data_IF_368338940739
#
_entry.id   IF_368338940739
#
_cell.length_a   1.000
_cell.length_b   1.000
_cell.length_c   1.000
_cell.angle_alpha   90.00
_cell.angle_beta   90.00
_cell.angle_gamma   90.00
#
_symmetry.space_group_name_H-M   'P 1'
#
loop_
_entity.id
_entity.type
_entity.pdbx_description
1 polymer ?
#
# COMPACT_ATOMS: atom_id res chain seq x y z
N UNK A 1 -46.31 -2.97 -3.93
CA UNK A 1 -44.92 -3.30 -4.78
C UNK A 1 -44.32 -2.37 -3.56
N UNK A 2 -44.09 -1.68 -2.86
CA UNK A 2 -43.74 -0.91 -1.93
C UNK A 2 -42.72 -1.67 -0.81
N UNK A 3 -43.09 -3.01 -0.88
CA UNK A 3 -42.20 -3.58 0.68
C UNK A 3 -41.41 -4.46 -0.05
N UNK A 4 -41.05 -4.72 -1.83
CA UNK A 4 -40.11 -5.44 -2.20
C UNK A 4 -38.88 -4.29 -2.40
N UNK A 5 -39.14 -2.93 -2.33
CA UNK A 5 -38.11 -2.13 -2.58
C UNK A 5 -37.22 -1.91 -1.28
N UNK A 6 -37.87 -2.10 0.15
CA UNK A 6 -36.89 -2.20 0.80
C UNK A 6 -36.35 -3.13 1.61
N UNK A 7 -36.47 -4.64 1.01
CA UNK A 7 -35.96 -5.66 0.91
C UNK A 7 -34.73 -5.51 0.00
N UNK A 8 -34.69 -4.85 -1.12
CA UNK A 8 -33.78 -4.60 -2.24
C UNK A 8 -32.65 -4.00 -1.67
N UNK A 9 -32.92 -2.92 -0.96
CA UNK A 9 -31.99 -2.18 -0.30
C UNK A 9 -31.06 -2.13 0.56
N UNK A 10 -32.19 -3.17 1.75
CA UNK A 10 -31.03 -3.53 2.92
C UNK A 10 -29.59 -5.05 2.55
N UNK A 11 -29.95 -5.81 1.18
CA UNK A 11 -29.63 -6.57 0.60
C UNK A 11 -28.23 -5.77 0.03
N UNK A 12 -28.57 -5.17 -1.03
CA UNK A 12 -27.84 -4.20 -1.03
C UNK A 12 -26.70 -3.58 0.04
N UNK A 13 -27.28 -2.99 0.89
CA UNK A 13 -25.84 -2.05 1.97
C UNK A 13 -25.44 -2.73 2.42
N UNK A 14 -25.55 -4.68 2.45
CA UNK A 14 -24.89 -5.21 3.23
C UNK A 14 -24.13 -6.20 2.45
N UNK A 15 -23.99 -6.04 1.34
CA UNK A 15 -23.06 -6.32 0.12
C UNK A 15 -21.74 -5.58 -0.47
N UNK A 16 -22.08 -4.24 0.20
CA UNK A 16 -21.26 -3.20 0.11
C UNK A 16 -20.60 -3.10 1.21
N UNK A 17 -21.07 -3.32 2.22
CA UNK A 17 -20.18 -3.46 3.84
C UNK A 17 -19.51 -4.43 3.58
N UNK A 18 -20.19 -5.71 2.72
CA UNK A 18 -18.57 -6.80 3.04
C UNK A 18 -17.70 -6.56 2.05
N UNK A 19 -17.92 -5.87 0.79
CA UNK A 19 -16.92 -5.27 -0.09
C UNK A 19 -16.10 -4.48 0.74
N UNK A 20 -16.53 -3.66 1.47
CA UNK A 20 -15.64 -2.44 2.13
C UNK A 20 -14.37 -3.22 3.24
N UNK A 21 -15.13 -4.05 3.71
CA UNK A 21 -14.71 -4.91 4.92
C UNK A 21 -13.33 -5.91 4.29
N UNK A 22 -13.44 -6.26 2.87
CA UNK A 22 -12.83 -7.48 2.16
C UNK A 22 -11.89 -6.51 1.68
N UNK A 23 -12.24 -5.08 1.25
CA UNK A 23 -11.17 -4.27 0.45
C UNK A 23 -9.95 -3.82 1.88
N UNK A 24 -10.61 -3.41 2.98
CA UNK A 24 -9.98 -2.99 4.13
C UNK A 24 -8.82 -3.93 4.23
N UNK A 25 -9.47 -5.48 4.67
CA UNK A 25 -8.55 -6.93 5.10
C UNK A 25 -7.73 -7.14 4.49
N UNK A 26 -7.75 -6.95 3.01
CA UNK A 26 -6.97 -7.27 1.88
C UNK A 26 -5.80 -6.00 1.73
N UNK A 27 -6.19 -4.53 1.81
CA UNK A 27 -5.00 -3.53 2.58
C UNK A 27 -4.19 -3.76 3.27
N UNK A 28 -4.70 -4.07 4.93
CA UNK A 28 -3.67 -4.47 6.03
C UNK A 28 -3.22 -5.67 5.66
N UNK A 29 -3.47 -6.79 4.60
CA UNK A 29 -2.62 -7.70 4.80
C UNK A 29 -1.80 -7.47 3.37
N UNK A 30 -1.90 -6.80 2.68
CA UNK A 30 -0.81 -6.21 1.94
C UNK A 30 0.42 -5.38 2.74
N UNK A 31 -0.08 -4.23 3.78
CA UNK A 31 0.51 -3.94 4.73
C UNK A 31 1.66 -4.77 5.36
N UNK A 32 1.30 -5.94 6.31
CA UNK A 32 1.48 -6.42 7.16
C UNK A 32 2.82 -7.50 6.10
N UNK A 33 2.57 -7.62 4.54
CA UNK A 33 3.22 -8.50 4.11
C UNK A 33 4.39 -7.64 3.67
N UNK A 34 4.59 -6.63 3.45
CA UNK A 34 5.77 -5.30 3.15
C UNK A 34 6.51 -5.07 4.74
N UNK A 35 6.00 -5.21 5.69
CA UNK A 35 6.66 -4.96 7.02
C UNK A 35 7.44 -6.38 7.35
N UNK A 36 6.70 -7.86 6.83
CA UNK A 36 7.74 -8.94 6.88
C UNK A 36 8.75 -8.91 5.99
N UNK A 37 8.67 -8.56 5.03
CA UNK A 37 9.65 -8.68 3.81
C UNK A 37 10.75 -7.44 4.29
N UNK A 38 10.60 -6.13 4.75
CA UNK A 38 11.37 -5.19 4.96
C UNK A 38 11.91 -5.44 5.91
N UNK A 39 11.77 -6.22 7.35
CA UNK A 39 12.39 -7.15 8.13
C UNK A 39 12.86 -8.32 7.92
N UNK A 40 12.62 -8.67 7.12
CA UNK A 40 13.60 -9.62 6.43
C UNK A 40 15.04 -9.21 5.20
N UNK A 41 14.84 -8.29 4.56
CA UNK A 41 15.50 -7.52 3.95
C UNK A 41 16.74 -6.89 4.40
N UNK A 42 16.08 -5.92 5.75
CA UNK A 42 16.91 -5.48 7.02
C UNK A 42 17.76 -6.58 7.46
N UNK A 43 17.67 -7.44 7.70
CA UNK A 43 18.44 -8.68 8.53
C UNK A 43 19.48 -9.45 7.67
N UNK A 44 18.54 -9.38 6.14
CA UNK A 44 19.58 -10.12 5.20
C UNK A 44 20.72 -9.35 4.83
N UNK A 45 20.74 -7.89 5.04
CA UNK A 45 21.60 -7.23 4.72
C UNK A 45 22.62 -6.61 5.64
N UNK A 46 21.90 -6.80 6.76
CA UNK A 46 23.32 -6.85 8.18
C UNK A 46 23.57 -7.98 7.74
N UNK A 47 23.16 -9.16 7.39
CA UNK A 47 24.44 -10.73 7.76
C UNK A 47 25.03 -10.13 6.16
N UNK A 48 24.58 -9.74 5.59
CA UNK A 48 25.54 -9.79 3.95
C UNK A 48 26.84 -8.55 4.69
N UNK A 49 26.62 -7.36 4.93
CA UNK A 49 27.67 -7.16 5.85
C UNK A 49 29.01 -8.30 6.57
N UNK A 50 30.16 -8.04 6.17
CA UNK A 50 31.15 -9.01 7.26
C UNK A 50 31.33 -8.37 8.27
N UNK A 51 30.51 -8.93 9.24
CA UNK A 51 31.17 -8.25 10.46
C UNK A 51 32.55 -8.44 11.01
N UNK A 52 32.68 -7.44 11.50
CA UNK A 52 34.98 -7.37 11.40
C UNK A 52 34.80 -8.22 12.98
N UNK A 53 35.76 -9.65 12.24
CA UNK A 53 35.47 -10.22 13.39
C UNK A 53 36.36 -10.16 14.50
N UNK A 54 37.03 -9.20 14.47
CA UNK A 54 37.60 -7.70 15.42
C UNK A 54 36.63 -7.27 16.03
N UNK A 55 35.63 -6.73 16.51
CA UNK A 55 34.46 -6.38 17.22
C UNK A 55 33.40 -6.75 17.44
N UNK A 56 33.44 -7.80 18.17
CA UNK A 56 31.62 -8.66 18.92
C UNK A 56 30.85 -7.46 19.16
N UNK A 57 29.49 -7.71 18.54
CA UNK A 57 28.27 -6.69 18.48
C UNK A 57 27.98 -7.24 20.51
N UNK A 58 27.60 -6.42 20.70
CA UNK A 58 26.80 -6.44 22.55
C UNK A 58 25.88 -6.87 22.11
N UNK A 59 25.14 -7.55 23.35
CA UNK A 59 24.10 -7.66 23.41
C UNK A 59 23.61 -6.94 23.69
N UNK A 60 23.12 -5.85 24.29
CA UNK A 60 22.52 -4.21 24.31
C UNK A 60 22.31 -3.95 22.90
N UNK A 61 23.70 -4.16 21.90
CA UNK A 61 23.61 -3.53 20.26
C UNK A 61 22.74 -4.36 19.82
N UNK A 62 22.57 -5.61 19.78
CA UNK A 62 21.49 -6.16 18.90
C UNK A 62 19.63 -6.25 19.63
N UNK A 63 19.89 -5.72 20.83
CA UNK A 63 17.95 -5.44 21.25
C UNK A 63 17.81 -4.08 20.73
N UNK A 64 18.65 -2.86 20.85
CA UNK A 64 18.24 -1.86 20.34
C UNK A 64 18.34 -1.72 18.72
N UNK A 65 19.02 -2.58 17.97
CA UNK A 65 19.12 -2.84 16.46
C UNK A 65 17.21 -3.12 16.50
N UNK A 66 17.15 -4.27 16.69
CA UNK A 66 15.81 -4.96 16.75
C UNK A 66 14.74 -3.80 17.54
N UNK A 67 14.85 -2.82 17.82
CA UNK A 67 13.76 -2.43 18.46
C UNK A 67 14.12 -1.07 17.64
N UNK A 68 15.16 -0.22 16.86
CA UNK A 68 14.95 0.78 16.03
C UNK A 68 14.12 -0.28 14.47
N UNK A 69 14.41 -1.95 14.29
CA UNK A 69 13.76 -2.27 13.45
C UNK A 69 12.42 -2.59 12.98
N UNK A 70 11.67 -2.68 14.75
CA UNK A 70 10.29 -2.34 15.20
C UNK A 70 9.87 -1.09 14.29
N UNK A 71 10.75 0.09 15.08
CA UNK A 71 10.01 1.28 14.72
C UNK A 71 9.89 1.77 12.93
N UNK A 72 11.11 0.86 12.32
CA UNK A 72 10.88 1.40 10.89
C UNK A 72 9.32 0.78 10.12
N UNK A 73 9.28 -0.54 10.66
CA UNK A 73 8.62 -1.19 10.14
C UNK A 73 6.84 -0.48 10.71
N UNK A 74 7.08 0.03 11.84
CA UNK A 74 5.68 1.06 12.52
C UNK A 74 5.85 2.55 11.29
N UNK A 75 7.17 3.08 10.88
CA UNK A 75 6.77 4.10 10.22
C UNK A 75 6.54 4.08 8.84
N UNK A 76 6.79 2.87 8.29
CA UNK A 76 6.36 2.08 6.66
C UNK A 76 5.04 1.89 6.80
N UNK A 77 4.41 1.31 7.84
CA UNK A 77 2.45 0.93 8.21
C UNK A 77 1.86 2.43 8.27
N UNK A 78 2.47 3.24 8.36
CA UNK A 78 2.26 4.68 8.51
C UNK A 78 1.93 5.59 7.77
N UNK A 79 2.75 5.15 6.83
CA UNK A 79 2.91 6.05 5.35
C UNK A 79 2.38 5.24 4.31
N UNK A 80 0.66 5.35 4.19
CA UNK A 80 0.20 4.02 3.24
C UNK A 80 0.11 4.14 1.87
N UNK A 81 0.35 5.29 0.93
CA UNK A 81 0.08 6.19 0.23
C UNK A 81 1.61 5.25 -1.02
N UNK A 82 2.80 4.80 -0.69
CA UNK A 82 3.92 3.95 -1.40
C UNK A 82 4.28 3.03 -0.60
N UNK A 83 4.85 2.24 -1.45
CA UNK A 83 5.30 1.01 -1.26
C UNK A 83 4.89 -0.72 -2.11
N UNK A 84 5.87 -1.75 -1.86
CA UNK A 84 5.54 -2.74 -1.78
C UNK A 84 3.95 -3.68 -2.02
N UNK A 85 3.57 -3.39 -0.73
CA UNK A 85 2.49 -3.32 0.02
C UNK A 85 1.00 -2.80 -0.86
N UNK A 86 1.59 -2.04 -1.29
CA UNK A 86 0.00 -0.78 -2.42
C UNK A 86 0.43 -1.07 -3.52
N UNK A 87 1.39 -1.70 -4.11
CA UNK A 87 1.95 -1.97 -5.78
C UNK A 87 1.32 -3.47 -5.69
N UNK A 88 1.29 -4.10 -4.91
CA UNK A 88 1.07 -5.82 -4.37
C UNK A 88 -0.69 -5.41 -4.52
N UNK A 89 -1.32 -4.68 -3.29
CA UNK A 89 -2.87 -4.41 -3.13
C UNK A 89 -3.34 -4.29 -4.48
N UNK A 90 -2.81 -3.15 -5.29
CA UNK A 90 -3.36 -2.86 -6.56
C UNK A 90 -3.61 -4.13 -7.50
N UNK A 91 -2.37 -5.04 -7.64
CA UNK A 91 -2.10 -5.95 -8.50
C UNK A 91 -3.39 -7.08 -8.19
N UNK A 92 -3.37 -7.26 -7.03
CA UNK A 92 -4.39 -8.32 -6.51
C UNK A 92 -5.68 -7.54 -6.90
N UNK A 93 -6.14 -6.38 -6.69
CA UNK A 93 -7.70 -5.78 -7.18
C UNK A 93 -7.43 -6.11 -8.51
N UNK A 94 -6.91 -5.98 -9.60
CA UNK A 94 -6.79 -6.39 -10.64
C UNK A 94 -6.62 -7.61 -11.57
N UNK A 95 -6.31 -8.64 -10.86
CA UNK A 95 -6.49 -9.91 -10.97
C UNK A 95 -7.50 -10.64 -10.40
N UNK A 96 -7.96 -10.34 -9.41
CA UNK A 96 -8.74 -10.99 -8.40
C UNK A 96 -10.65 -10.94 -8.51
N UNK A 97 -11.32 -11.68 -9.70
CA UNK A 97 -12.51 -11.24 -9.89
C UNK A 97 -13.40 -10.62 -8.64
N UNK A 98 -13.22 -11.14 -7.52
CA UNK A 98 -14.17 -11.33 -6.52
C UNK A 98 -13.80 -9.39 -6.10
N UNK A 99 -12.72 -8.77 -6.57
CA UNK A 99 -12.56 -7.52 -6.69
C UNK A 99 -12.88 -6.80 -7.57
N UNK A 100 -13.04 -7.03 -9.13
CA UNK A 100 -13.59 -6.74 -9.98
C UNK A 100 -14.87 -7.00 -10.50
N UNK A 101 -15.02 -5.42 -10.02
CA UNK A 101 -17.05 -5.02 -10.47
C UNK A 101 -17.23 -5.37 -11.64
N UNK A 102 -18.67 -6.60 -11.47
CA UNK A 102 -19.56 -6.91 -12.31
C UNK A 102 -19.77 -5.54 -12.63
N UNK A 103 -19.31 -5.43 -13.92
CA UNK A 103 -20.44 -4.54 -14.96
C UNK A 103 -20.43 -2.88 -14.57
N UNK A 104 -19.49 -2.53 -14.14
CA UNK A 104 -18.98 -0.84 -14.28
C UNK A 104 -17.44 -0.60 -14.58
N UNK A 105 -17.26 0.05 -15.98
CA UNK A 105 -15.87 0.47 -16.45
C UNK A 105 -15.54 1.19 -15.66
N UNK A 106 -14.50 0.97 -15.04
CA UNK A 106 -13.57 2.16 -14.37
C UNK A 106 -13.09 3.25 -15.25
N UNK A 107 -13.56 4.43 -14.95
CA UNK A 107 -13.75 5.62 -15.47
C UNK A 107 -12.44 6.23 -14.74
N UNK A 108 -10.96 6.44 -15.41
CA UNK A 108 -9.86 7.22 -15.56
C UNK A 108 -9.23 7.50 -14.29
N UNK A 109 -9.82 7.24 -12.77
CA UNK A 109 -8.82 7.37 -11.54
C UNK A 109 -7.71 7.34 -11.28
N UNK A 110 -7.86 5.88 -11.29
CA UNK A 110 -6.51 4.60 -11.06
C UNK A 110 -5.25 4.19 -11.92
N UNK A 111 -5.31 5.59 -12.54
CA UNK A 111 -3.45 5.86 -13.19
C UNK A 111 -2.69 5.77 -12.09
N UNK A 112 -2.05 5.27 -12.12
CA UNK A 112 -0.59 5.48 -10.75
C UNK A 112 0.53 6.95 -11.48
N UNK A 113 0.17 6.63 -12.54
CA UNK A 113 1.29 8.14 -12.86
C UNK A 113 0.18 9.42 -13.58
N UNK A 114 -0.92 9.15 -12.77
CA UNK A 114 -1.78 10.72 -12.69
C UNK A 114 -1.09 11.77 -12.41
N UNK A 115 -0.32 11.68 -11.05
CA UNK A 115 0.27 12.43 -10.62
C UNK A 115 1.34 13.27 -11.19
N UNK A 116 2.01 12.08 -11.47
CA UNK A 116 3.18 12.50 -12.58
C UNK A 116 2.89 13.24 -13.48
N UNK A 117 1.80 12.61 -14.48
CA UNK A 117 1.45 13.43 -15.53
C UNK A 117 0.59 15.32 -15.33
N UNK A 118 0.59 15.23 -14.05
CA UNK A 118 -0.39 16.57 -13.79
C UNK A 118 0.89 17.58 -12.86
N UNK A 119 2.13 17.18 -12.44
CA UNK A 119 3.25 17.55 -11.92
C UNK A 119 4.40 17.92 -13.50
N UNK A 120 4.07 16.87 -14.51
CA UNK A 120 4.77 17.64 -15.62
C UNK A 120 3.90 18.71 -16.30
N UNK A 121 2.30 18.32 -16.67
CA UNK A 121 1.85 19.45 -17.28
C UNK A 121 1.79 20.37 -16.33
N UNK A 122 1.63 20.49 -15.15
CA UNK A 122 2.11 22.24 -14.58
C UNK A 122 3.85 22.24 -14.12
N UNK A 123 4.40 21.99 -15.13
CA UNK A 123 5.50 22.23 -14.94
C UNK A 123 5.93 23.18 -16.19
N UNK A 124 5.30 22.54 -16.92
CA UNK A 124 5.51 22.81 -18.58
C UNK A 124 4.47 24.21 -18.79
N UNK A 125 3.15 24.33 -17.94
CA UNK A 125 2.67 25.51 -17.99
C UNK A 125 3.70 26.76 -17.77
N UNK A 126 4.40 26.28 -16.54
CA UNK A 126 4.74 27.74 -16.11
C UNK A 126 6.10 28.19 -16.31
N UNK A 127 6.65 27.40 -17.50
CA UNK A 127 7.22 27.44 -18.38
C UNK A 127 7.34 28.19 -19.34
N UNK A 128 5.79 28.50 -20.15
CA UNK A 128 5.49 29.05 -20.84
C UNK A 128 5.19 30.72 -20.14
N UNK A 129 4.73 30.76 -19.45
CA UNK A 129 4.19 31.95 -18.79
C UNK A 129 5.42 32.94 -18.69
N UNK A 130 6.54 32.22 -18.18
CA UNK A 130 8.10 32.98 -18.18
C UNK A 130 8.57 33.78 -19.75
N UNK A 131 7.80 33.39 -21.39
CA UNK A 131 8.36 33.94 -22.18
C UNK A 131 7.57 34.74 -22.84
N UNK A 132 6.18 35.39 -21.96
CA UNK A 132 5.58 36.12 -22.87
C UNK A 132 5.55 37.45 -21.69
#
# INVERSE_FOLDING_TARGET
>A
MVEAAKLNTNVELTKEQAREKRDKELRQACAAFEGMFMDMMMKTMRKATMESSLIKKSNGEKIFTEMLDQQYVDILAKTPDSGLGVSLYQHLKQTMPQYRDEGKIFHKELNPYAVQQKRQEAFSQEGLDLVQ
#
